data_IF_331903675441
#
_entry.id   IF_331903675441
#
_cell.length_a   1.000
_cell.length_b   1.000
_cell.length_c   1.000
_cell.angle_alpha   90.00
_cell.angle_beta   90.00
_cell.angle_gamma   90.00
#
_symmetry.space_group_name_H-M   'P 1'
#
loop_
_entity.id
_entity.type
_entity.pdbx_description
1 polymer ?
#
# COMPACT_ATOMS: atom_id res chain seq x y z
N UNK A 1 -6.46 -7.88 -26.43
CA UNK A 1 -5.86 -7.34 -25.66
C UNK A 1 -4.80 -8.12 -24.86
N UNK A 2 -3.36 -7.69 -24.79
CA UNK A 2 -2.79 -8.26 -24.02
C UNK A 2 -2.66 -8.46 -22.53
N UNK A 3 -2.94 -9.25 -21.55
CA UNK A 3 -3.50 -9.38 -20.62
C UNK A 3 -2.15 -8.99 -19.38
N UNK A 4 -2.57 -7.68 -18.67
CA UNK A 4 -1.04 -7.16 -17.82
C UNK A 4 -0.24 -8.27 -17.51
N UNK A 5 0.84 -8.66 -17.47
CA UNK A 5 2.03 -9.57 -17.23
C UNK A 5 3.04 -9.07 -16.37
N UNK A 6 2.52 -9.13 -14.73
CA UNK A 6 3.45 -8.61 -13.51
C UNK A 6 4.71 -8.52 -13.79
N UNK A 7 5.26 -9.50 -14.36
CA UNK A 7 6.94 -9.77 -14.43
C UNK A 7 7.33 -9.19 -15.34
N UNK A 8 6.63 -9.01 -16.69
CA UNK A 8 7.77 -8.31 -18.06
C UNK A 8 7.21 -7.05 -17.46
N UNK A 9 6.44 -6.50 -16.47
CA UNK A 9 5.88 -5.03 -16.55
C UNK A 9 4.89 -3.92 -17.59
N UNK A 10 5.61 -2.86 -17.12
CA UNK A 10 4.37 -2.12 -18.48
C UNK A 10 3.90 -1.31 -17.48
N UNK A 11 2.57 -0.60 -18.79
CA UNK A 11 1.22 -0.39 -18.11
C UNK A 11 -0.11 -0.98 -17.50
N UNK A 12 -0.06 -0.89 -16.35
CA UNK A 12 -0.90 -1.58 -15.43
C UNK A 12 -2.63 -1.20 -15.49
N UNK A 13 -3.32 -2.12 -15.22
CA UNK A 13 -4.84 -2.19 -15.37
C UNK A 13 -5.25 -0.91 -14.34
N UNK A 14 -6.20 -0.19 -14.69
CA UNK A 14 -6.61 1.65 -13.88
C UNK A 14 -6.90 1.27 -12.83
N UNK A 15 -7.88 -0.14 -12.65
CA UNK A 15 -8.18 -0.78 -11.23
C UNK A 15 -7.30 -1.14 -10.41
N UNK A 16 -5.93 -2.17 -10.72
CA UNK A 16 -5.52 -2.32 -9.80
C UNK A 16 -4.47 -0.96 -9.37
N UNK A 17 -3.87 0.07 -10.01
CA UNK A 17 -3.53 1.07 -9.67
C UNK A 17 -4.54 2.12 -8.82
N UNK A 18 -5.96 2.36 -8.89
CA UNK A 18 -6.51 2.94 -7.84
C UNK A 18 -6.61 2.24 -6.84
N UNK A 19 -6.96 0.63 -6.85
CA UNK A 19 -6.58 -0.04 -5.24
C UNK A 19 -5.58 0.12 -4.49
N UNK A 20 -4.38 0.15 -5.50
CA UNK A 20 -2.95 0.30 -4.85
C UNK A 20 -3.05 1.91 -4.13
N UNK A 21 -3.54 2.96 -4.96
CA UNK A 21 -3.38 4.37 -4.09
C UNK A 21 -4.67 4.13 -2.91
N UNK A 22 -5.58 3.95 -2.77
CA UNK A 22 -6.65 3.63 -1.53
C UNK A 22 -6.32 2.98 -0.88
N UNK A 23 -5.45 1.81 -0.75
CA UNK A 23 -4.70 1.40 0.19
C UNK A 23 -3.43 2.12 0.91
N UNK A 24 -2.89 2.32 0.08
CA UNK A 24 -1.63 2.55 0.32
C UNK A 24 -1.98 4.35 1.26
N UNK A 25 -2.73 4.82 1.31
CA UNK A 25 -3.51 6.39 1.80
C UNK A 25 -4.12 6.14 2.83
N UNK A 26 -4.65 4.81 3.24
CA UNK A 26 -5.93 4.59 4.44
C UNK A 26 -4.57 3.82 5.17
N UNK A 27 -3.34 3.20 4.86
CA UNK A 27 -1.89 2.83 5.32
C UNK A 27 -1.38 4.05 6.03
N UNK A 28 -1.07 5.22 5.36
CA UNK A 28 -0.09 6.24 5.71
C UNK A 28 -1.32 7.31 6.94
N UNK A 29 -2.55 7.64 6.63
CA UNK A 29 -3.77 8.18 7.57
C UNK A 29 -3.94 7.46 8.64
N UNK A 30 -4.16 6.20 8.56
CA UNK A 30 -4.84 5.10 9.70
C UNK A 30 -3.69 5.26 10.96
N UNK A 31 -2.45 4.26 10.19
CA UNK A 31 -1.74 3.46 10.81
C UNK A 31 -2.00 2.39 11.41
N UNK A 32 -3.01 1.93 11.42
CA UNK A 32 -3.13 0.90 11.53
C UNK A 32 -4.57 0.33 10.73
N UNK A 33 -4.16 -0.86 10.00
CA UNK A 33 -4.77 -1.24 8.64
C UNK A 33 -5.28 -2.93 9.28
N UNK A 34 -6.54 -2.98 8.49
CA UNK A 34 -6.98 -4.43 8.96
C UNK A 34 -6.22 -5.56 7.79
N UNK A 35 -5.87 -6.90 8.44
CA UNK A 35 -5.38 -7.56 7.59
C UNK A 35 -5.06 -8.06 6.90
N UNK A 36 -7.21 -8.15 6.08
CA UNK A 36 -7.21 -8.41 4.65
C UNK A 36 -6.63 -7.31 3.60
N UNK A 37 -7.18 -6.25 4.30
CA UNK A 37 -6.31 -4.93 3.35
C UNK A 37 -4.65 -5.23 3.34
N UNK A 38 -3.85 -5.71 4.28
CA UNK A 38 -2.62 -5.88 4.01
C UNK A 38 -1.78 -6.57 3.59
N UNK A 39 -2.87 -7.78 3.39
CA UNK A 39 -2.60 -9.21 2.76
C UNK A 39 -3.08 -8.35 0.88
N UNK A 40 -3.33 -7.88 0.47
CA UNK A 40 -4.52 -7.29 -0.42
C UNK A 40 -3.63 -6.46 -0.98
N UNK A 41 -2.94 -5.82 -0.16
CA UNK A 41 -1.94 -4.19 -0.19
C UNK A 41 -0.50 -5.18 -0.63
N UNK A 42 0.34 -6.20 0.23
CA UNK A 42 1.12 -7.07 -0.43
C UNK A 42 0.96 -7.56 -1.29
N UNK A 43 -0.16 -7.94 -1.85
CA UNK A 43 -0.45 -8.51 -3.22
C UNK A 43 -0.30 -7.92 -4.42
N UNK A 44 -0.98 -6.38 -4.01
CA UNK A 44 -0.90 -5.29 -5.67
C UNK A 44 0.61 -5.15 -5.48
N UNK A 45 1.70 -4.83 -4.71
CA UNK A 45 2.74 -4.64 -5.00
C UNK A 45 3.89 -5.61 -5.55
N UNK A 46 3.02 -7.18 -5.59
CA UNK A 46 3.61 -7.59 -6.24
C UNK A 46 2.89 -7.66 -7.61
N UNK A 47 1.78 -7.17 -8.02
CA UNK A 47 1.29 -6.88 -9.47
C UNK A 47 2.39 -5.95 -9.89
N UNK A 48 2.32 -4.68 -9.14
CA UNK A 48 2.91 -3.55 -9.75
C UNK A 48 4.90 -3.47 -9.60
N UNK A 49 5.14 -4.32 -9.17
CA UNK A 49 6.86 -4.55 -8.88
C UNK A 49 7.57 -3.72 -9.83
N UNK A 50 7.15 -4.29 -11.02
CA UNK A 50 7.15 -3.84 -12.46
C UNK A 50 6.77 -2.95 -13.42
N UNK A 51 5.52 -1.95 -12.54
CA UNK A 51 4.77 -1.19 -13.06
C UNK A 51 5.31 -0.10 -13.43
N UNK A 52 5.41 0.49 -14.96
CA UNK A 52 6.11 1.54 -14.93
C UNK A 52 5.17 3.00 -15.19
N UNK A 53 4.33 2.56 -15.18
CA UNK A 53 2.91 3.97 -14.33
C UNK A 53 3.62 5.32 -13.88
N UNK A 54 3.38 6.28 -14.32
CA UNK A 54 3.61 7.05 -12.84
C UNK A 54 2.41 7.09 -12.40
N UNK A 55 3.25 7.22 -10.55
CA UNK A 55 2.86 7.33 -9.55
C UNK A 55 1.15 8.41 -9.84
N UNK A 56 0.03 7.95 -9.50
CA UNK A 56 -0.69 9.29 -9.63
C UNK A 56 -1.38 10.49 -9.03
N UNK A 57 -1.29 10.28 -7.70
CA UNK A 57 -2.13 11.28 -6.61
C UNK A 57 -0.58 10.64 -5.47
N UNK A 58 -0.03 11.97 -5.39
CA UNK A 58 -0.13 12.67 -4.07
C UNK A 58 -0.02 12.20 -2.68
N UNK A 59 1.36 11.10 -2.76
CA UNK A 59 2.55 10.51 -1.87
C UNK A 59 3.16 11.52 -1.86
N UNK A 60 3.82 12.68 -2.54
CA UNK A 60 4.07 13.82 -2.15
C UNK A 60 4.12 14.37 -1.03
N UNK A 61 5.02 14.16 -0.27
CA UNK A 61 4.99 14.40 1.47
C UNK A 61 3.66 16.02 1.58
N UNK A 62 2.94 15.57 2.38
CA UNK A 62 2.41 16.27 2.71
C UNK A 62 3.30 16.67 4.09
N UNK A 63 4.17 17.44 3.66
CA UNK A 63 5.53 18.10 4.68
C UNK A 63 4.63 18.62 5.74
N UNK A 64 3.46 18.78 6.13
CA UNK A 64 2.70 19.45 7.60
C UNK A 64 1.98 18.00 8.08
N UNK A 65 0.70 17.37 7.37
CA UNK A 65 -0.05 16.19 7.59
C UNK A 65 0.61 14.52 8.43
N UNK A 66 1.51 14.12 8.11
CA UNK A 66 2.05 13.47 8.25
C UNK A 66 2.62 13.17 9.52
N UNK A 67 2.89 13.82 10.26
CA UNK A 67 4.20 13.89 11.26
C UNK A 67 3.42 13.11 12.37
N UNK A 68 1.67 12.76 12.54
CA UNK A 68 1.56 11.90 13.57
C UNK A 68 1.19 10.25 13.38
N UNK A 69 1.75 9.86 13.23
CA UNK A 69 2.09 8.43 13.04
C UNK A 69 2.72 7.53 12.09
N UNK A 70 4.62 7.54 12.51
CA UNK A 70 5.51 7.13 11.55
C UNK A 70 5.94 6.75 10.51
N UNK A 71 4.64 6.55 9.43
CA UNK A 71 5.23 6.18 7.93
C UNK A 71 5.78 7.27 6.98
N UNK A 72 6.43 7.94 7.19
CA UNK A 72 7.18 8.61 6.39
C UNK A 72 7.62 8.49 4.93
N UNK A 73 7.31 8.79 3.67
CA UNK A 73 7.60 8.42 2.32
C UNK A 73 8.41 9.51 2.41
N UNK A 74 10.08 9.58 2.83
CA UNK A 74 11.17 10.14 2.74
C UNK A 74 11.46 10.33 1.38
N UNK A 75 11.23 9.64 0.29
CA UNK A 75 11.29 9.30 -0.88
C UNK A 75 10.21 10.22 -2.26
N UNK A 76 10.62 11.16 -3.15
CA UNK A 76 10.16 11.39 -3.99
C UNK A 76 9.65 9.84 -4.67
N UNK A 77 8.93 8.90 -4.97
CA UNK A 77 8.37 7.87 -5.98
C UNK A 77 7.92 8.31 -6.49
N UNK A 78 8.29 8.32 -7.99
CA UNK A 78 7.56 8.55 -9.26
C UNK A 78 6.67 7.71 -9.77
N UNK A 79 7.17 6.30 -9.21
CA UNK A 79 6.22 5.38 -9.96
C UNK A 79 5.67 4.08 -9.30
N UNK A 80 4.62 3.52 -9.68
CA UNK A 80 4.37 2.70 -8.61
C UNK A 80 5.35 1.19 -8.24
N UNK A 81 6.22 0.90 -9.06
CA UNK A 81 7.25 0.07 -8.90
C UNK A 81 8.31 0.15 -7.90
N UNK A 82 8.57 1.78 -8.25
CA UNK A 82 9.11 2.47 -6.83
C UNK A 82 8.39 2.11 -5.37
N UNK A 83 7.12 3.01 -5.06
CA UNK A 83 6.34 2.90 -4.15
C UNK A 83 5.95 1.43 -3.58
N UNK A 84 5.87 0.26 -4.61
CA UNK A 84 5.49 -1.44 -4.28
C UNK A 84 6.88 -1.82 -3.34
N UNK A 85 7.89 -1.74 -4.15
CA UNK A 85 8.99 -1.81 -3.54
C UNK A 85 9.63 -1.36 -2.40
N UNK A 86 9.37 -0.01 -2.15
CA UNK A 86 9.86 0.71 -0.96
C UNK A 86 8.65 0.61 0.02
N UNK A 87 7.28 0.16 -0.37
CA UNK A 87 6.30 -0.33 0.73
C UNK A 87 6.44 -1.90 1.56
N UNK A 88 7.07 -2.76 0.54
CA UNK A 88 7.08 -4.01 0.61
C UNK A 88 8.89 -4.02 1.89
N UNK A 89 9.85 -3.35 0.89
CA UNK A 89 10.60 -3.29 2.41
C UNK A 89 10.40 -2.92 3.82
N UNK A 90 9.45 -1.69 3.70
CA UNK A 90 8.90 -1.39 5.02
C UNK A 90 8.43 -1.73 5.61
N UNK A 91 7.32 -2.50 5.48
CA UNK A 91 6.19 -3.50 5.76
C UNK A 91 6.98 -4.52 6.25
N UNK A 92 8.42 -5.33 5.89
CA UNK A 92 8.81 -6.21 6.14
C UNK A 92 10.02 -5.50 7.32
N UNK A 93 10.17 -4.37 7.30
CA UNK A 93 11.56 -3.40 8.61
C UNK A 93 10.45 -3.43 9.71
N UNK A 94 8.94 -2.95 9.36
CA UNK A 94 8.12 -2.34 10.53
C UNK A 94 6.93 -3.70 10.27
N UNK A 95 6.90 -4.35 11.36
CA UNK A 95 5.51 -5.10 11.75
C UNK A 95 3.97 -4.13 11.33
N UNK A 96 3.37 -4.00 10.30
CA UNK A 96 2.35 -3.00 10.59
C UNK A 96 1.02 -3.22 12.02
N UNK A 97 0.34 -2.56 12.55
CA UNK A 97 -0.03 -2.80 13.89
C UNK A 97 -1.81 -3.21 12.85
N UNK A 98 -1.21 -4.39 12.96
CA UNK A 98 -3.20 -5.05 12.70
C UNK A 98 -3.58 -4.59 13.51
N UNK A 99 -5.09 -4.22 12.75
CA UNK A 99 -6.74 -4.70 13.87
C UNK A 99 -7.16 -5.93 13.37
N UNK A 100 -6.89 -6.93 14.43
CA UNK A 100 -7.41 -8.02 14.48
C UNK A 100 -9.24 -7.72 14.84
N UNK A 101 -9.95 -8.05 13.98
CA UNK A 101 -11.61 -7.62 14.66
C UNK A 101 -11.65 -9.02 15.71
N UNK A 102 -11.99 -8.60 16.71
CA UNK A 102 -12.53 -8.79 18.06
C UNK A 102 -13.72 -9.71 17.77
N UNK A 103 -13.40 -11.00 17.08
CA UNK A 103 -14.86 -12.04 16.91
C UNK A 103 -15.11 -12.11 18.69
N UNK A 104 -16.58 -11.86 18.60
CA UNK A 104 -17.14 -12.42 20.09
C UNK A 104 -16.85 -12.97 20.82
N UNK A 105 -15.88 -12.21 22.08
CA UNK A 105 -16.34 -13.01 23.58
C UNK A 105 -17.01 -13.05 23.79
N UNK A 106 -18.11 -14.29 23.73
CA UNK A 106 -19.35 -14.20 24.43
C UNK A 106 -19.13 -13.40 25.46
N UNK A 107 -20.41 -12.90 25.75
CA UNK A 107 -20.55 -12.08 27.44
C UNK A 107 -20.28 -13.97 28.73
N UNK A 108 -19.30 -13.58 29.61
CA UNK A 108 -19.32 -14.78 30.70
C UNK A 108 -20.85 -14.40 31.41
N UNK A 109 -20.92 -15.78 31.29
CA UNK A 109 -22.45 -15.86 32.60
C UNK A 109 -21.79 -16.19 33.41
#
# INVERSE_FOLDING_TARGET
MMRYNPSRGGHAPSNLRHRFEILIARYVRGGAMRLDDLQELFGLSGQLWNCTDPLSIGLYASEGATAAKGVRFNMALRTYAEASRYLRRHLRSHKPRVRIPTEGRPPAA
#
